data_IF_597392783553
#
_entry.id   IF_597392783553
#
_cell.length_a   1.000
_cell.length_b   1.000
_cell.length_c   1.000
_cell.angle_alpha   90.00
_cell.angle_beta   90.00
_cell.angle_gamma   90.00
#
_symmetry.space_group_name_H-M   'P 1'
#
loop_
_entity.id
_entity.type
_entity.pdbx_description
1 polymer ?
#
# COMPACT_ATOMS: atom_id res chain seq x y z
N UNK A 1 30.06 0.72 -2.32
CA UNK A 1 29.41 1.87 -1.59
C UNK A 1 29.22 1.48 -0.31
N UNK A 2 29.51 1.65 0.68
CA UNK A 2 29.67 1.62 2.09
C UNK A 2 28.48 2.61 2.67
N UNK A 3 27.72 2.25 3.08
CA UNK A 3 26.34 2.77 3.35
C UNK A 3 26.74 3.32 4.78
N UNK A 4 26.64 4.20 6.27
CA UNK A 4 26.75 3.89 7.13
C UNK A 4 25.17 3.49 7.98
N UNK A 5 25.54 3.11 8.87
CA UNK A 5 24.55 2.45 9.76
C UNK A 5 22.93 3.58 9.81
N UNK A 6 23.14 4.85 10.09
CA UNK A 6 22.04 5.22 9.96
C UNK A 6 21.69 6.23 9.03
N UNK A 7 22.26 6.30 7.51
CA UNK A 7 21.62 6.43 7.03
C UNK A 7 21.09 5.19 5.88
N UNK A 8 21.04 3.86 6.11
CA UNK A 8 20.51 2.77 5.54
C UNK A 8 18.98 2.84 6.90
N UNK A 9 19.36 3.12 7.68
CA UNK A 9 18.47 3.37 8.82
C UNK A 9 17.20 4.62 7.96
N UNK A 10 17.41 5.91 7.78
CA UNK A 10 16.66 6.68 7.19
C UNK A 10 15.90 5.59 6.19
N UNK A 11 16.96 5.18 4.57
CA UNK A 11 16.29 4.27 3.72
C UNK A 11 15.31 3.46 3.94
N UNK A 12 15.43 2.94 4.98
CA UNK A 12 14.90 1.51 5.45
C UNK A 12 13.06 2.67 6.21
N UNK A 13 13.67 3.47 6.72
CA UNK A 13 12.26 4.08 6.98
C UNK A 13 11.85 4.18 6.25
N UNK A 14 11.66 4.97 4.84
CA UNK A 14 11.21 5.29 3.67
C UNK A 14 10.57 4.42 2.61
N UNK A 15 11.23 3.19 3.21
CA UNK A 15 10.52 2.07 2.39
C UNK A 15 8.61 1.41 3.89
N UNK A 16 9.15 1.82 4.34
CA UNK A 16 8.90 1.45 5.76
C UNK A 16 7.19 2.09 5.24
N UNK A 17 7.78 3.63 5.15
CA UNK A 17 6.32 4.49 5.24
C UNK A 17 5.75 4.57 3.73
N UNK A 18 6.35 3.93 2.81
CA UNK A 18 5.71 3.04 1.15
C UNK A 18 4.88 2.32 1.74
N UNK A 19 5.26 1.41 2.20
CA UNK A 19 4.57 -0.02 2.55
C UNK A 19 3.35 0.32 3.51
N UNK A 20 3.62 1.32 4.16
CA UNK A 20 2.40 1.56 5.20
C UNK A 20 1.18 2.18 4.54
N UNK A 21 1.89 3.52 3.46
CA UNK A 21 1.09 4.05 2.37
C UNK A 21 -0.06 3.28 1.63
N UNK A 22 0.72 1.81 1.04
CA UNK A 22 0.14 1.10 0.59
C UNK A 22 -0.94 -0.23 1.38
N UNK A 23 -0.27 -0.34 2.47
CA UNK A 23 -0.98 -1.01 3.45
C UNK A 23 -2.61 -0.54 3.60
N UNK A 24 -2.67 0.90 3.56
CA UNK A 24 -3.29 1.63 4.54
C UNK A 24 -3.69 2.01 6.22
N UNK A 25 -2.11 1.45 6.97
CA UNK A 25 -1.39 1.82 8.04
C UNK A 25 -0.79 2.63 8.07
N UNK A 26 -0.65 3.95 7.04
CA UNK A 26 0.40 5.12 7.68
C UNK A 26 -0.81 5.98 8.40
N UNK A 27 0.48 6.51 9.46
CA UNK A 27 0.14 7.31 10.45
C UNK A 27 0.12 8.48 10.55
N UNK A 28 0.33 9.03 9.20
CA UNK A 28 1.20 10.46 8.96
C UNK A 28 -0.57 11.20 8.95
N UNK A 29 -0.72 12.66 9.56
CA UNK A 29 -1.45 12.80 9.71
C UNK A 29 -1.99 13.53 7.73
N UNK A 30 -0.88 13.71 6.93
CA UNK A 30 -1.22 14.17 5.19
C UNK A 30 -2.20 12.95 5.01
N UNK A 31 -1.40 11.84 5.01
CA UNK A 31 -1.91 10.53 4.99
C UNK A 31 -3.76 10.37 4.59
N UNK A 32 -4.05 10.45 5.75
CA UNK A 32 -5.43 10.31 5.88
C UNK A 32 -6.40 11.63 5.38
N UNK A 33 -5.50 12.76 5.05
CA UNK A 33 -6.28 13.85 4.09
C UNK A 33 -6.57 13.03 3.13
N UNK A 34 -5.98 12.17 2.16
CA UNK A 34 -6.33 11.76 1.05
C UNK A 34 -5.50 10.23 0.87
N UNK A 35 -5.73 9.43 1.34
CA UNK A 35 -5.19 7.77 1.85
C UNK A 35 -4.96 7.13 0.12
N UNK A 36 -6.13 7.04 -0.57
CA UNK A 36 -5.60 6.68 -2.33
C UNK A 36 -4.76 7.65 -3.24
N UNK A 37 -4.68 8.90 -2.85
CA UNK A 37 -3.23 9.25 -3.66
C UNK A 37 -2.21 9.20 -2.87
N UNK A 38 -2.06 9.20 -1.88
CA UNK A 38 -0.71 8.64 -0.76
C UNK A 38 -0.28 6.97 -1.52
N UNK A 39 -1.56 6.70 -1.30
CA UNK A 39 -1.27 4.47 -1.68
C UNK A 39 -0.87 4.96 -3.46
N UNK A 40 -1.46 5.91 -4.28
CA UNK A 40 -1.15 5.17 -5.55
C UNK A 40 0.33 6.42 -6.10
N UNK A 41 0.63 7.07 -5.21
CA UNK A 41 1.90 7.47 -5.44
C UNK A 41 3.10 6.52 -4.77
N UNK A 42 2.81 6.12 -4.13
CA UNK A 42 3.71 4.65 -3.05
C UNK A 42 3.83 3.43 -4.42
N UNK A 43 2.63 3.11 -5.06
CA UNK A 43 2.35 2.34 -5.83
C UNK A 43 3.66 2.63 -7.33
N UNK A 44 3.27 3.80 -7.71
CA UNK A 44 3.90 4.27 -8.91
C UNK A 44 5.14 4.12 -8.67
N UNK A 45 5.99 5.12 -7.07
CA UNK A 45 6.94 5.04 -6.74
C UNK A 45 7.93 3.64 -6.87
N UNK A 46 7.34 2.29 -6.45
CA UNK A 46 7.67 1.16 -6.90
C UNK A 46 8.28 0.57 -7.87
N UNK A 47 7.75 1.35 -9.04
CA UNK A 47 7.75 0.92 -10.34
C UNK A 47 8.79 1.98 -11.05
N UNK A 48 9.79 2.82 -10.44
CA UNK A 48 10.52 3.56 -10.62
C UNK A 48 12.24 2.76 -10.71
N UNK A 49 13.16 3.30 -11.21
CA UNK A 49 14.62 2.81 -11.24
C UNK A 49 15.01 3.77 -9.53
N UNK A 50 14.73 4.57 -8.78
CA UNK A 50 15.08 5.12 -7.80
C UNK A 50 14.73 4.09 -6.61
N UNK A 51 13.49 3.01 -6.81
CA UNK A 51 13.21 2.28 -5.62
C UNK A 51 13.98 0.78 -5.80
N UNK A 52 14.64 0.54 -6.14
CA UNK A 52 15.48 -0.38 -6.61
C UNK A 52 16.78 0.06 -5.75
N UNK A 53 17.52 1.19 -6.07
CA UNK A 53 18.23 1.88 -5.09
C UNK A 53 17.76 2.14 -3.62
N UNK A 54 16.83 2.77 -3.68
CA UNK A 54 16.38 2.76 -2.48
C UNK A 54 16.14 1.41 -1.64
N UNK A 55 15.78 0.68 -2.13
CA UNK A 55 15.69 -0.87 -1.42
C UNK A 55 17.69 -1.37 -1.27
N UNK A 56 18.40 -1.01 -2.21
CA UNK A 56 19.54 -1.66 -2.15
C UNK A 56 20.39 -0.84 -0.47
N UNK A 57 19.99 0.44 -0.38
CA UNK A 57 20.42 1.86 0.50
C UNK A 57 20.05 1.21 2.03
N UNK A 58 18.99 0.67 1.53
CA UNK A 58 18.20 -0.30 3.09
C UNK A 58 18.73 -1.80 3.29
N UNK A 59 19.64 -2.09 2.67
CA UNK A 59 19.54 -3.38 2.66
C UNK A 59 18.93 -4.18 2.46
N UNK A 60 17.76 -4.13 1.60
CA UNK A 60 17.13 -5.03 1.65
C UNK A 60 16.80 -5.35 -0.05
N UNK A 61 16.63 -6.81 -0.16
CA UNK A 61 16.26 -7.24 -1.82
C UNK A 61 14.94 -6.69 -2.33
N UNK A 62 15.43 -5.97 -3.33
CA UNK A 62 14.24 -5.44 -4.08
C UNK A 62 12.93 -6.56 -4.54
N UNK A 63 13.13 -7.70 -4.88
CA UNK A 63 12.46 -8.49 -5.57
C UNK A 63 11.55 -9.29 -4.28
N UNK A 64 11.85 -9.07 -2.80
CA UNK A 64 11.45 -9.39 -1.63
C UNK A 64 10.33 -8.20 -1.12
N UNK A 65 10.65 -6.55 -1.59
CA UNK A 65 9.89 -5.96 -1.53
C UNK A 65 9.21 -5.80 -2.43
N UNK A 66 8.97 -5.80 -3.51
CA UNK A 66 7.92 -6.34 -4.97
C UNK A 66 7.20 -7.06 -4.65
N UNK A 67 7.64 -8.43 -4.15
CA UNK A 67 6.19 -9.50 -3.71
C UNK A 67 5.57 -9.16 -2.72
N UNK A 68 6.19 -7.72 -1.66
CA UNK A 68 5.27 -7.87 -0.60
C UNK A 68 4.19 -6.54 -0.98
N UNK A 69 4.50 -6.08 -1.58
CA UNK A 69 3.56 -5.35 -2.25
C UNK A 69 2.45 -5.51 -3.04
N UNK A 70 2.77 -6.43 -4.16
CA UNK A 70 2.10 -7.00 -4.78
C UNK A 70 0.60 -8.23 -3.89
N UNK A 71 1.55 -8.42 -2.58
CA UNK A 71 0.19 -9.13 -1.74
C UNK A 71 -0.38 -8.04 -1.32
N UNK A 72 0.01 -7.06 -0.66
CA UNK A 72 -1.00 -5.84 -0.40
C UNK A 72 -1.51 -4.83 -1.06
N UNK A 73 -1.40 -5.19 -2.41
CA UNK A 73 -2.44 -4.47 -3.37
C UNK A 73 -3.43 -5.64 -3.72
N UNK A 74 -3.03 -6.75 -3.61
CA UNK A 74 -4.06 -7.81 -4.30
C UNK A 74 -5.10 -7.72 -2.88
N UNK A 75 -5.04 -7.61 -1.27
CA UNK A 75 -5.77 -7.85 -0.24
C UNK A 75 -6.94 -6.78 -0.66
N UNK A 76 -6.66 -5.55 -1.42
CA UNK A 76 -7.14 -4.58 -1.65
C UNK A 76 -8.62 -4.23 -2.23
N UNK A 77 -8.18 -5.58 -3.79
CA UNK A 77 -8.92 -6.20 -4.76
C UNK A 77 -10.29 -6.83 -4.17
N UNK A 78 -9.59 -7.78 -3.21
CA UNK A 78 -10.40 -8.91 -2.52
C UNK A 78 -11.50 -7.95 -1.36
N UNK A 79 -11.29 -6.64 -0.77
CA UNK A 79 -11.98 -5.96 0.16
C UNK A 79 -12.91 -5.62 -0.38
N UNK A 80 -12.55 -4.82 -1.79
CA UNK A 80 -13.63 -4.11 -2.33
C UNK A 80 -14.34 -4.97 -3.04
N UNK A 81 -14.29 -6.26 -3.50
CA UNK A 81 -15.36 -7.49 -3.71
C UNK A 81 -16.05 -7.83 -2.99
N UNK A 82 -15.54 -8.10 -1.56
CA UNK A 82 -16.56 -8.15 -0.67
C UNK A 82 -17.76 -7.12 -0.20
N UNK A 83 -16.68 -5.74 -0.24
CA UNK A 83 -18.34 -4.97 0.00
C UNK A 83 -19.39 -4.27 -0.97
N UNK A 84 -19.03 -4.72 -2.09
CA UNK A 84 -20.21 -5.07 -3.25
C UNK A 84 -21.02 -5.79 -2.90
N UNK A 85 -20.73 -7.21 -2.59
CA UNK A 85 -21.66 -8.39 -2.45
C UNK A 85 -22.92 -8.01 -1.24
N UNK A 86 -22.14 -7.51 -0.34
CA UNK A 86 -22.83 -7.05 0.70
C UNK A 86 -23.76 -6.08 0.03
N UNK A 87 -23.86 -4.57 -0.31
CA UNK A 87 -24.63 -3.76 -0.62
C UNK A 87 -25.57 -4.33 -1.34
N UNK A 88 -25.56 -5.57 -2.35
CA UNK A 88 -26.91 -6.04 -2.86
C UNK A 88 -27.80 -6.63 -2.36
N UNK A 89 -26.93 -7.30 -0.98
CA UNK A 89 -28.27 -8.60 -0.94
C UNK A 89 -28.64 -8.15 0.77
N UNK A 90 -28.50 -6.74 0.62
CA UNK A 90 -30.10 -5.53 2.05
C UNK A 90 -30.83 -4.87 0.65
N UNK A 91 -30.94 -4.69 -0.18
CA UNK A 91 -32.15 -4.05 -0.87
C UNK A 91 -33.65 -4.88 -1.70
N UNK A 92 -33.56 -6.08 -1.16
CA UNK A 92 -34.33 -6.94 -2.05
C UNK A 92 -35.19 -7.80 -1.42
N UNK A 93 -35.90 -6.76 -0.15
CA UNK A 93 -37.00 -7.47 0.54
C UNK A 93 -38.04 -6.46 0.99
N UNK A 94 -38.98 -5.84 0.04
CA UNK A 94 -39.89 -5.37 0.26
C UNK A 94 -40.97 -4.95 -0.80
N UNK A 95 -42.26 -5.29 -0.75
CA UNK A 95 -43.37 -4.67 -1.33
C UNK A 95 -43.42 -5.34 -2.36
N UNK A 96 -44.41 -6.50 -2.08
CA UNK A 96 -45.85 -6.33 -2.69
C UNK A 96 -46.97 -6.85 -2.01
N UNK A 97 -47.50 -6.29 -1.70
CA UNK A 97 -48.73 -5.77 -0.89
C UNK A 97 -49.41 -5.23 -1.55
N UNK A 98 -50.64 -5.21 -2.38
CA UNK A 98 -51.88 -4.88 -2.94
C UNK A 98 -52.80 -6.33 -3.41
#
# INVERSE_FOLDING_TARGET
MTIHSGERAMWAAVLIQALRDIAGTSGDSEYHKSPALHRDRALLWSLTPDFTETCHCAGVEPSRVKAAIARLSAKDIRASYVTQIEGESNGAIGSYGE
#
